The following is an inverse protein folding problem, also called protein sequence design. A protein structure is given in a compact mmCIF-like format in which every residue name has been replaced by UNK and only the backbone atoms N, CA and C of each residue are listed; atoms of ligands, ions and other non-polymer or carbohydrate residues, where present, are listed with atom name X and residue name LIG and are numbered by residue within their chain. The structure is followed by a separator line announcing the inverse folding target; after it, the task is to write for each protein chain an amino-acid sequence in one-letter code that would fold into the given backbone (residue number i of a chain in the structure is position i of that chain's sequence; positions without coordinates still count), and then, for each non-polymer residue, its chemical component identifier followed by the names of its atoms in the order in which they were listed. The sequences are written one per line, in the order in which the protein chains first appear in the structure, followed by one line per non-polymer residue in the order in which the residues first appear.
data_IF_576310757733
#
_entry.id   IF_576310757733
#
_cell.length_a   1.000
_cell.length_b   1.000
_cell.length_c   1.000
_cell.angle_alpha   90.00
_cell.angle_beta   90.00
_cell.angle_gamma   90.00
#
_symmetry.space_group_name_H-M   'P 1'
#
loop_
_entity.id
_entity.type
_entity.pdbx_description
1 polymer ?
#
# COMPACT_ATOMS: atom_id res chain seq x y z
N UNK A 1 7.33 -12.86 -18.06
CA UNK A 1 6.39 -13.43 -16.78
C UNK A 1 6.49 -12.32 -16.05
N UNK A 2 7.16 -12.22 -15.38
CA UNK A 2 7.20 -11.56 -13.49
C UNK A 2 7.03 -9.92 -13.82
N UNK A 3 7.14 -9.16 -14.56
CA UNK A 3 6.69 -8.00 -15.16
C UNK A 3 4.93 -7.46 -15.05
N UNK A 4 4.67 -8.59 -15.53
CA UNK A 4 3.19 -8.31 -15.61
C UNK A 4 1.83 -8.94 -14.54
N UNK A 5 2.88 -9.70 -13.77
CA UNK A 5 2.26 -9.75 -12.27
C UNK A 5 2.52 -8.99 -11.26
N UNK A 6 4.07 -8.48 -11.41
CA UNK A 6 4.39 -7.17 -10.48
C UNK A 6 3.30 -5.79 -10.82
N UNK A 7 2.63 -5.39 -12.23
CA UNK A 7 1.92 -4.73 -12.58
C UNK A 7 0.55 -4.84 -11.98
N UNK A 8 -0.26 -5.64 -11.91
CA UNK A 8 -1.33 -6.48 -11.59
C UNK A 8 -0.93 -6.32 -10.22
N UNK A 9 -0.31 -6.70 -9.35
CA UNK A 9 -0.30 -6.32 -7.90
C UNK A 9 -0.18 -5.19 -7.87
N UNK A 10 0.48 -3.92 -8.93
CA UNK A 10 0.74 -2.54 -8.10
C UNK A 10 -0.66 -1.99 -8.78
N UNK A 11 -1.51 -2.53 -9.48
CA UNK A 11 -2.60 -1.86 -9.66
C UNK A 11 -3.30 -1.86 -8.13
N UNK A 12 -3.40 -2.94 -8.10
CA UNK A 12 -4.71 -3.42 -6.70
C UNK A 12 -4.47 -2.82 -5.75
N UNK A 13 -2.58 -2.39 -5.61
CA UNK A 13 -2.61 -2.09 -4.09
C UNK A 13 -2.78 -0.77 -4.26
N UNK A 14 -2.69 0.46 -5.63
CA UNK A 14 -3.31 1.47 -5.94
C UNK A 14 -4.70 1.93 -5.34
N UNK A 15 -5.68 0.75 -6.27
CA UNK A 15 -7.05 0.87 -5.95
C UNK A 15 -7.35 0.86 -4.89
N UNK A 16 -6.63 -0.17 -4.00
CA UNK A 16 -6.63 -0.05 -2.42
C UNK A 16 -6.19 1.13 -1.57
N UNK A 17 -5.33 1.23 -2.13
CA UNK A 17 -5.10 2.41 -1.37
C UNK A 17 -5.69 3.96 -1.33
N UNK A 18 -6.17 4.39 -2.68
CA UNK A 18 -7.13 4.87 -3.39
C UNK A 18 -8.56 4.90 -3.03
N UNK A 19 -9.03 4.24 -2.11
CA UNK A 19 -10.44 3.72 -1.77
C UNK A 19 -10.32 3.86 -0.66
N UNK A 20 -9.21 3.18 0.34
CA UNK A 20 -8.82 4.30 1.60
C UNK A 20 -8.80 5.48 1.82
N UNK A 21 -7.92 5.68 1.12
CA UNK A 21 -7.75 7.93 1.15
C UNK A 21 -8.97 8.54 0.96
N UNK A 22 -10.30 8.15 0.12
CA UNK A 22 -11.50 8.58 0.02
C UNK A 22 -12.61 8.15 1.13
N UNK A 23 -12.23 7.34 1.93
CA UNK A 23 -12.99 7.13 3.00
C UNK A 23 -12.31 6.52 3.96
N UNK A 24 -11.40 6.88 4.58
CA UNK A 24 -10.62 6.58 5.67
C UNK A 24 -10.88 5.98 7.03
N UNK A 25 -12.23 7.01 7.20
CA UNK A 25 -13.11 6.77 8.67
C UNK A 25 -13.91 4.83 8.51
N UNK A 26 -13.94 4.50 7.31
CA UNK A 26 -14.85 3.51 7.66
C UNK A 26 -14.14 2.00 7.30
N UNK A 27 -14.75 1.15 9.10
CA UNK A 27 -13.94 0.23 9.10
C UNK A 27 -13.63 -0.91 7.86
N UNK A 28 -14.49 -0.43 7.17
CA UNK A 28 -14.49 -1.12 5.91
C UNK A 28 -13.42 -1.29 5.09
N UNK A 29 -13.36 -0.11 4.70
CA UNK A 29 -12.06 0.41 3.88
C UNK A 29 -10.63 0.23 4.57
N UNK A 30 -10.37 0.21 5.66
CA UNK A 30 -9.38 -0.19 6.32
C UNK A 30 -8.96 -1.89 6.60
N UNK A 31 -10.06 -2.48 6.35
CA UNK A 31 -9.82 -4.38 6.14
C UNK A 31 -9.78 -4.33 5.00
N UNK A 32 -10.15 -3.73 3.90
CA UNK A 32 -9.76 -3.89 2.70
C UNK A 32 -8.46 -3.65 2.27
N UNK A 33 -8.27 -2.25 2.54
CA UNK A 33 -6.61 -2.23 2.25
C UNK A 33 -5.83 -3.05 2.86
N UNK A 34 -6.40 -3.68 4.53
CA UNK A 34 -5.04 -4.89 4.80
C UNK A 34 -5.07 -6.00 4.15
N UNK A 35 -6.06 -6.32 3.24
CA UNK A 35 -6.66 -7.29 2.61
C UNK A 35 -5.77 -7.30 1.64
N UNK A 36 -5.85 -6.52 0.95
CA UNK A 36 -4.72 -6.32 -0.60
C UNK A 36 -3.58 -6.08 -0.05
N UNK A 37 -2.57 -5.52 0.85
CA UNK A 37 -1.53 -5.23 1.31
C UNK A 37 -1.06 -6.76 1.59
N UNK A 38 -1.57 -7.55 2.29
CA UNK A 38 -1.56 -9.07 2.96
C UNK A 38 -1.44 -10.14 1.34
N UNK A 39 -1.94 -9.74 0.35
CA UNK A 39 -2.29 -10.56 -1.13
C UNK A 39 -1.04 -9.64 -1.77
N UNK A 40 -0.80 -8.52 -1.49
CA UNK A 40 0.48 -8.40 -2.35
C UNK A 40 1.95 -8.25 -1.97
N UNK A 41 2.08 -8.79 -0.62
CA UNK A 41 3.68 -8.62 0.01
C UNK A 41 4.05 -9.69 -0.48
N UNK A 42 3.59 -11.18 -0.55
CA UNK A 42 4.48 -12.46 -1.47
C UNK A 42 4.62 -11.94 -3.12
N UNK A 43 3.88 -11.03 -3.90
CA UNK A 43 3.97 -10.94 -5.09
C UNK A 43 5.27 -9.79 -5.02
N UNK A 44 5.19 -8.85 -4.18
CA UNK A 44 6.13 -7.93 -3.91
C UNK A 44 7.35 -8.62 -3.33
N UNK A 45 7.51 -9.04 -2.76
CA UNK A 45 8.67 -9.74 -2.16
C UNK A 45 9.68 -10.99 -3.09
N UNK A 46 9.07 -11.64 -3.82
CA UNK A 46 9.58 -12.71 -4.60
C UNK A 46 9.42 -12.07 -6.20
N UNK A 47 9.12 -11.06 -6.21
CA UNK A 47 9.54 -10.43 -7.62
C UNK A 47 10.39 -10.04 -7.70
N UNK A 48 11.91 -10.81 -8.71
CA UNK A 48 12.84 -10.95 -9.35
C UNK A 48 12.78 -9.08 -9.99
N UNK A 49 13.35 -7.96 -9.54
CA UNK A 49 13.83 -7.05 -10.30
C UNK A 49 15.26 -7.10 -10.92
N UNK A 50 15.48 -7.60 -11.68
CA UNK A 50 16.60 -7.79 -12.02
C UNK A 50 17.47 -6.44 -12.89
N UNK A 51 16.44 -5.48 -12.66
CA UNK A 51 17.07 -4.30 -13.19
C UNK A 51 16.73 -3.23 -12.10
N UNK A 52 18.52 -2.97 -11.26
CA UNK A 52 18.60 -2.20 -10.32
C UNK A 52 17.14 -0.92 -10.02
N UNK A 53 17.51 -0.14 -10.74
CA UNK A 53 15.97 0.63 -11.18
C UNK A 53 14.64 0.25 -10.24
N UNK A 54 14.27 -0.94 -11.05
CA UNK A 54 13.01 -1.61 -10.57
C UNK A 54 13.33 -1.63 -9.19
N UNK A 55 14.19 -2.96 -8.90
CA UNK A 55 14.39 -3.49 -7.53
C UNK A 55 14.42 -2.50 -6.45
N UNK A 56 14.97 -1.32 -6.86
CA UNK A 56 14.76 -0.68 -5.75
C UNK A 56 13.52 0.50 -5.42
N UNK A 57 12.86 0.53 -6.55
CA UNK A 57 11.53 0.58 -6.49
C UNK A 57 10.66 -0.15 -5.43
N UNK A 58 11.14 -1.13 -5.96
CA UNK A 58 9.66 -2.53 -5.83
C UNK A 58 10.30 -2.79 -3.83
N UNK A 59 11.29 -2.29 -3.42
CA UNK A 59 11.81 -2.63 -2.35
C UNK A 59 11.66 -1.61 -1.32
N UNK A 60 10.95 -0.36 -1.97
CA UNK A 60 11.09 1.00 -1.51
C UNK A 60 9.04 0.39 -1.27
N UNK A 61 8.50 0.00 -2.21
CA UNK A 61 7.20 -0.34 -1.93
C UNK A 61 6.79 -1.21 -1.23
N UNK A 62 7.62 -2.47 -1.36
CA UNK A 62 7.14 -3.37 0.05
C UNK A 62 7.61 -3.15 1.30
N UNK A 63 8.38 -1.99 1.58
CA UNK A 63 8.41 -1.51 2.90
C UNK A 63 7.54 -0.45 3.21
N UNK A 64 6.56 0.36 2.00
CA UNK A 64 5.83 0.87 2.12
C UNK A 64 4.38 0.23 2.43
N UNK A 65 4.28 -0.70 1.81
CA UNK A 65 3.29 -1.66 2.72
C UNK A 65 3.11 -2.42 3.78
N UNK A 66 4.36 -2.63 4.45
CA UNK A 66 4.71 -2.93 5.50
C UNK A 66 4.50 -1.61 7.08
N UNK A 67 4.83 -0.73 6.55
CA UNK A 67 4.76 0.61 6.94
C UNK A 67 3.38 0.60 7.66
N UNK A 68 2.41 0.58 6.25
CA UNK A 68 1.02 1.22 6.03
C UNK A 68 0.60 -0.07 7.14
N UNK A 69 0.92 -1.30 6.75
CA UNK A 69 0.03 -2.27 7.95
C UNK A 69 0.19 -2.20 8.62
N UNK A 70 1.38 -1.83 9.59
CA UNK A 70 1.72 -1.24 10.68
C UNK A 70 0.84 -0.27 11.89
N UNK A 71 0.72 0.64 11.12
CA UNK A 71 -0.34 1.95 11.15
C UNK A 71 -2.04 1.21 10.92
N UNK A 72 -1.91 0.88 10.49
CA UNK A 72 -3.82 1.03 10.12
C UNK A 72 -3.80 -0.55 11.14
N UNK A 73 -3.10 -1.20 11.95
CA UNK A 73 -2.79 -2.05 12.98
C UNK A 73 -3.05 -1.17 14.22
N UNK A 74 -2.31 -0.34 14.26
CA UNK A 74 -2.03 0.64 15.36
C UNK A 74 -3.45 1.64 15.76
N UNK A 75 -4.03 1.67 14.67
CA UNK A 75 -4.51 3.03 14.44
C UNK A 75 -6.32 2.34 14.58
N UNK A 76 -6.54 1.04 14.06
CA UNK A 76 -7.77 0.35 14.34
C UNK A 76 -7.63 -0.50 15.40
N UNK A 77 -6.95 -1.31 15.77
CA UNK A 77 -6.40 -1.98 17.21
C UNK A 77 -6.91 -0.94 18.56
N UNK A 78 -6.77 0.58 18.47
CA UNK A 78 -6.71 1.14 19.69
C UNK A 78 -8.56 1.53 19.22
N UNK A 79 -9.08 1.16 18.46
CA UNK A 79 -10.61 1.50 18.32
C UNK A 79 -11.91 0.63 19.40
N UNK A 80 -10.82 -0.59 19.95
CA UNK A 80 -11.50 -1.65 21.12
C UNK A 80 -11.78 -1.08 22.49
N UNK A 81 -10.66 0.19 22.89
CA UNK A 81 -10.70 0.68 24.19
C UNK A 81 -10.78 1.92 24.80
N UNK A 82 -11.89 2.88 23.49
CA UNK A 82 -12.54 3.85 24.04
C UNK A 82 -11.83 4.93 23.82
N UNK A 83 -10.35 4.58 22.92
CA UNK A 83 -9.53 5.81 22.41
C UNK A 83 -10.04 7.26 22.10
N UNK A 84 -9.48 8.47 22.64
CA UNK A 84 -10.16 9.89 22.19
C UNK A 84 -10.27 9.84 20.96
N UNK A 85 -11.45 10.98 20.48
CA UNK A 85 -11.61 11.50 19.24
C UNK A 85 -10.17 12.03 18.35
N UNK A 86 -9.38 12.83 19.18
CA UNK A 86 -7.92 13.06 18.79
C UNK A 86 -7.33 12.12 18.40
N UNK A 87 -7.27 11.41 18.73
CA UNK A 87 -6.20 10.24 18.69
C UNK A 87 -6.41 9.51 17.80
N UNK A 88 -7.45 8.96 17.37
CA UNK A 88 -8.30 8.38 16.39
C UNK A 88 -8.23 9.14 14.85
N UNK A 89 -7.62 10.49 15.06
CA UNK A 89 -8.43 11.09 13.52
C UNK A 89 -6.88 11.48 13.70
N UNK A 90 -5.77 11.57 14.33
CA UNK A 90 -4.55 11.38 14.19
C UNK A 90 -3.53 10.36 13.26
N UNK A 91 -4.14 9.18 14.13
CA UNK A 91 -3.45 7.78 13.50
C UNK A 91 -4.42 7.44 12.23
N UNK A 92 -5.13 7.73 11.87
CA UNK A 92 -6.08 7.83 10.29
C UNK A 92 -5.28 8.79 9.41
N UNK A 93 -4.75 10.05 9.56
CA UNK A 93 -4.29 10.76 9.05
C UNK A 93 -2.70 10.42 8.58
N UNK A 94 -2.12 9.86 9.98
CA UNK A 94 -0.78 9.41 9.34
C UNK A 94 -0.97 8.16 7.96
N UNK A 95 -2.00 7.13 8.18
CA UNK A 95 -2.07 6.09 7.38
C UNK A 95 -2.16 6.63 5.95
N UNK A 96 -3.15 7.61 5.82
CA UNK A 96 -3.29 8.32 4.72
C UNK A 96 -2.59 8.61 3.63
N UNK A 97 -1.49 9.67 4.75
CA UNK A 97 -0.48 10.40 4.25
C UNK A 97 0.76 8.62 3.73
N UNK A 98 0.64 7.99 4.21
CA UNK A 98 1.30 6.79 3.83
C UNK A 98 0.84 6.02 2.50
N UNK A 99 -0.32 6.10 2.61
CA UNK A 99 -1.33 5.49 1.24
C UNK A 99 -1.11 6.70 -0.18
N UNK A 100 -0.50 7.99 0.48
CA UNK A 100 -0.58 8.78 -0.60
C UNK A 100 1.00 8.46 -1.17
N UNK A 101 1.76 8.57 -0.40
CA UNK A 101 3.38 8.38 -0.82
C UNK A 101 3.46 6.94 -1.58
N UNK A 102 2.61 6.06 -1.15
CA UNK A 102 2.69 4.61 -2.02
C UNK A 102 1.92 5.00 -3.58
N UNK A 103 0.83 5.42 -3.38
CA UNK A 103 0.68 5.75 -4.64
C UNK A 103 1.18 6.57 -5.56
N UNK A 104 1.74 7.72 -4.97
CA UNK A 104 3.39 8.12 -5.91
C UNK A 104 4.62 7.59 -6.52
N UNK A 105 4.72 6.44 -5.15
CA UNK A 105 5.72 5.48 -5.87
C UNK A 105 5.47 4.31 -6.97
N UNK A 106 3.59 4.17 -6.81
CA UNK A 106 3.02 3.32 -7.96
C UNK A 106 2.96 4.24 -9.14
N UNK A 107 2.48 5.13 -8.97
CA UNK A 107 2.68 5.88 -10.66
C UNK A 107 4.18 6.17 -10.70
N UNK A 108 5.23 6.27 -10.28
CA UNK A 108 6.63 6.47 -10.99
C UNK A 108 6.58 4.95 -11.53
N UNK A 109 6.18 3.73 -11.10
CA UNK A 109 6.81 2.15 -11.45
C UNK A 109 6.03 2.06 -12.28
N UNK A 110 4.94 1.85 -12.44
CA UNK A 110 3.94 1.87 -13.72
C UNK A 110 4.29 1.94 -14.87
N UNK A 111 4.80 3.19 -14.94
CA UNK A 111 4.86 3.35 -17.16
C UNK A 111 6.37 2.90 -17.29
N UNK A 112 7.15 2.19 -16.19
CA UNK A 112 8.34 1.83 -16.11
C UNK A 112 8.13 0.36 -16.60
N UNK A 113 7.45 -0.29 -16.01
CA UNK A 113 6.87 -1.81 -16.23
C UNK A 113 6.24 -2.09 -17.37
N UNK A 114 5.73 -0.94 -17.47
CA UNK A 114 4.77 -0.87 -19.00
C UNK A 114 5.13 -0.98 -20.10
N UNK A 115 6.42 -0.49 -20.01
CA UNK A 115 6.86 -0.28 -21.33
C UNK A 115 8.28 -1.70 -21.18
N UNK A 116 8.01 -2.36 -20.64
CA UNK A 116 8.93 -3.63 -20.82
C UNK A 116 7.73 -5.18 -20.88
N UNK A 117 6.36 -4.59 -20.53
CA UNK A 117 5.62 -5.64 -21.04
C UNK A 117 5.47 -5.73 -21.96
N UNK A 118 5.16 -4.33 -22.88
CA UNK A 118 5.09 -4.52 -24.57
C UNK A 118 6.39 -5.32 -25.53
#
# INVERSE_FOLDING_TARGET
MAYFELLSCLRMVAEGAADYCSSPERPDAARELKHILAAAHPVLALSDGREPDIEANRRRLLRKCEEIDVAVRRSHLRLVDGDEPAARSMGIRSVVALCEELLGLVEALVPELSARVE
#
